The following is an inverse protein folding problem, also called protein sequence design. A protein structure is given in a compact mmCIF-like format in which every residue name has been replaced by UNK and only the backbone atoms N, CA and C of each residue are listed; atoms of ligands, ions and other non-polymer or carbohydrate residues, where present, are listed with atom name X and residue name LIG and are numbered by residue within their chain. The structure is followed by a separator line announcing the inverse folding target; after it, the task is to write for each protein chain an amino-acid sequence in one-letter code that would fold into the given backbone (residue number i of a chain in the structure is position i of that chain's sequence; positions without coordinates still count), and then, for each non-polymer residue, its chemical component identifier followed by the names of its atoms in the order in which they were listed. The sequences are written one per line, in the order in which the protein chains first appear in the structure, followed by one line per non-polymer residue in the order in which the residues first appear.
data_IF_527844180828
#
_entry.id   IF_527844180828
#
_cell.length_a   1.000
_cell.length_b   1.000
_cell.length_c   1.000
_cell.angle_alpha   90.00
_cell.angle_beta   90.00
_cell.angle_gamma   90.00
#
_symmetry.space_group_name_H-M   'P 1'
#
loop_
_entity.id
_entity.type
_entity.pdbx_description
1 polymer ?
#
# COMPACT_ATOMS: atom_id res chain seq x y z
N UNK A 1 -27.07 -1.64 -2.49
CA UNK A 1 -26.36 -2.33 -2.58
C UNK A 1 -24.98 -2.08 -1.88
N UNK A 2 -24.54 -3.36 -1.82
CA UNK A 2 -23.57 -3.59 -1.12
C UNK A 2 -22.32 -3.01 -1.91
N UNK A 3 -21.20 -2.02 -1.49
CA UNK A 3 -20.47 -1.33 -2.56
C UNK A 3 -19.06 -2.51 -2.27
N UNK A 4 -18.16 -2.18 -3.21
CA UNK A 4 -16.95 -3.16 -3.17
C UNK A 4 -16.31 -2.98 -1.59
N UNK A 5 -16.03 -3.98 -0.93
CA UNK A 5 -15.17 -3.83 0.10
C UNK A 5 -14.01 -3.02 0.15
N UNK A 6 -13.30 -3.21 -1.05
CA UNK A 6 -11.74 -2.42 -1.56
C UNK A 6 -12.46 -1.53 -2.91
N UNK A 7 -11.91 -0.33 -3.04
CA UNK A 7 -11.57 0.43 -4.06
C UNK A 7 -11.18 0.02 -4.93
N UNK A 8 -11.23 0.41 -6.25
CA UNK A 8 -10.55 0.48 -7.64
C UNK A 8 -8.78 1.39 -7.10
N UNK A 9 -9.05 2.41 -6.79
CA UNK A 9 -7.56 2.55 -6.38
C UNK A 9 -6.43 2.22 -5.54
N UNK A 10 -7.65 1.49 -4.26
CA UNK A 10 -6.74 0.24 -3.64
C UNK A 10 -6.05 -0.93 -4.26
N UNK A 11 -6.77 -1.17 -5.18
CA UNK A 11 -7.04 -2.41 -6.44
C UNK A 11 -5.79 -1.93 -7.03
N UNK A 12 -5.36 -1.10 -7.31
CA UNK A 12 -4.66 -0.64 -8.36
C UNK A 12 -2.79 -0.76 -7.81
N UNK A 13 -3.14 0.47 -6.25
CA UNK A 13 -1.88 0.33 -5.94
C UNK A 13 -1.53 -0.66 -4.72
N UNK A 14 -2.18 -1.97 -4.82
CA UNK A 14 -2.03 -3.41 -4.50
C UNK A 14 -1.47 -4.37 -5.29
N UNK A 15 -1.79 -3.87 -6.69
CA UNK A 15 -1.03 -4.38 -8.01
C UNK A 15 0.18 -4.19 -8.20
N UNK A 16 -0.10 -2.82 -7.67
CA UNK A 16 1.89 -2.02 -7.94
C UNK A 16 2.58 -2.31 -6.88
N UNK A 17 2.36 -2.59 -5.65
CA UNK A 17 3.25 -2.88 -5.10
C UNK A 17 3.50 -4.18 -4.34
N UNK A 18 2.83 -5.15 -4.74
CA UNK A 18 2.80 -6.50 -4.96
C UNK A 18 3.34 -7.39 -6.64
N UNK A 19 3.44 -6.33 -6.80
CA UNK A 19 4.07 -6.89 -8.97
C UNK A 19 3.54 -7.69 -9.48
N UNK A 20 1.81 -7.61 -8.68
CA UNK A 20 0.67 -9.08 -8.92
C UNK A 20 0.78 -8.85 -10.36
N UNK A 21 0.90 -10.39 -10.85
CA UNK A 21 0.44 -10.79 -12.37
C UNK A 21 -0.50 -11.47 -12.83
N UNK A 22 -1.50 -11.80 -11.96
CA UNK A 22 -2.30 -12.74 -11.34
C UNK A 22 -3.40 -12.29 -10.35
N UNK A 23 -4.74 -12.92 -10.92
CA UNK A 23 -5.83 -12.53 -9.99
C UNK A 23 -5.92 -13.18 -8.65
N UNK A 24 -5.14 -14.61 -8.36
CA UNK A 24 -4.68 -14.71 -7.56
C UNK A 24 -4.19 -14.21 -6.21
N UNK A 25 -3.25 -13.70 -6.57
CA UNK A 25 -1.85 -13.12 -5.66
C UNK A 25 -3.27 -11.90 -4.92
N UNK A 26 -3.85 -10.89 -5.73
CA UNK A 26 -4.97 -10.02 -5.27
C UNK A 26 -6.19 -10.83 -4.61
N UNK A 27 -6.46 -11.82 -5.03
CA UNK A 27 -7.77 -12.14 -4.30
C UNK A 27 -6.97 -12.98 -2.65
N UNK A 28 -5.46 -13.14 -2.66
CA UNK A 28 -5.11 -13.52 -1.52
C UNK A 28 -4.80 -12.59 -0.66
N UNK A 29 -4.63 -11.56 -0.90
CA UNK A 29 -4.52 -10.08 -0.10
C UNK A 29 -6.32 -9.99 0.37
N UNK A 30 -7.09 -9.90 -0.72
CA UNK A 30 -8.36 -9.45 0.05
C UNK A 30 -9.14 -10.42 0.49
N UNK A 31 -9.03 -11.57 0.63
CA UNK A 31 -9.21 -13.06 1.32
C UNK A 31 -8.93 -12.61 3.49
N UNK A 32 -7.78 -12.33 2.75
CA UNK A 32 -6.66 -11.67 4.31
C UNK A 32 -7.63 -10.75 5.15
N UNK A 33 -7.57 -9.08 3.98
CA UNK A 33 -8.35 -8.47 4.47
C UNK A 33 -9.54 -8.37 4.74
N UNK A 34 -10.56 -9.30 4.30
CA UNK A 34 -11.78 -9.92 4.27
C UNK A 34 -12.07 -10.75 3.85
N UNK A 35 -12.36 -11.47 5.23
CA UNK A 35 -12.80 -13.19 5.03
C UNK A 35 -14.28 -13.28 4.77
N UNK A 36 -14.35 -14.22 4.24
CA UNK A 36 -16.13 -14.49 3.28
C UNK A 36 -16.12 -13.73 2.14
N UNK A 37 -15.38 -12.78 1.58
CA UNK A 37 -15.14 -11.91 0.48
C UNK A 37 -14.59 -13.21 -0.50
N UNK A 38 -15.34 -13.77 -1.88
CA UNK A 38 -14.74 -14.30 -2.58
C UNK A 38 -15.57 -13.69 -4.18
N UNK A 39 -14.82 -14.38 -5.35
CA UNK A 39 -15.38 -13.94 -6.61
C UNK A 39 -16.58 -14.56 -6.52
N UNK A 40 -16.89 -15.23 -6.04
CA UNK A 40 -18.69 -15.83 -6.66
C UNK A 40 -19.65 -15.27 -5.61
N UNK A 41 -18.94 -14.52 -4.61
CA UNK A 41 -19.89 -13.81 -3.22
C UNK A 41 -19.74 -12.25 -3.54
N UNK A 42 -19.08 -12.00 -4.45
CA UNK A 42 -18.83 -9.90 -5.16
C UNK A 42 -18.01 -10.09 -6.63
N UNK A 43 -19.13 -10.70 -7.71
CA UNK A 43 -19.07 -10.81 -8.82
C UNK A 43 -18.05 -9.52 -9.21
N UNK A 44 -19.12 -8.41 -8.82
CA UNK A 44 -18.22 -6.80 -9.11
C UNK A 44 -16.76 -6.81 -9.36
N UNK A 45 -16.20 -7.33 -7.89
CA UNK A 45 -15.14 -7.01 -6.75
C UNK A 45 -13.81 -7.57 -7.80
N UNK A 46 -14.70 -9.18 -8.34
CA UNK A 46 -13.74 -9.97 -9.46
C UNK A 46 -13.16 -9.24 -10.42
N UNK A 47 -14.67 -8.88 -11.28
CA UNK A 47 -14.15 -7.73 -11.96
C UNK A 47 -13.33 -6.82 -12.25
N UNK A 48 -13.34 -5.50 -11.05
CA UNK A 48 -12.36 -4.84 -10.95
C UNK A 48 -10.99 -5.21 -10.54
N UNK A 49 -10.81 -6.26 -10.23
CA UNK A 49 -9.16 -7.16 -9.99
C UNK A 49 -8.78 -7.15 -11.99
N UNK A 50 -9.69 -7.89 -12.71
CA UNK A 50 -9.50 -7.90 -13.51
C UNK A 50 -9.22 -6.29 -14.42
N UNK A 51 -9.54 -5.66 -13.95
CA UNK A 51 -9.32 -4.13 -14.73
C UNK A 51 -8.22 -3.65 -14.29
N UNK A 52 -8.13 -4.15 -12.73
CA UNK A 52 -7.13 -3.03 -12.02
C UNK A 52 -5.65 -3.72 -12.60
N UNK A 53 -5.78 -5.17 -13.02
CA UNK A 53 -4.52 -5.72 -13.40
C UNK A 53 -4.05 -5.10 -14.50
N UNK A 54 -5.29 -5.31 -15.93
CA UNK A 54 -5.17 -4.46 -17.06
C UNK A 54 -4.60 -2.87 -16.68
N UNK A 55 -5.39 -2.14 -15.90
CA UNK A 55 -5.17 -0.78 -15.67
C UNK A 55 -3.63 -0.50 -15.73
N UNK A 56 -3.19 -1.16 -14.88
CA UNK A 56 -1.76 -0.91 -14.05
C UNK A 56 -0.71 -1.59 -15.01
N UNK A 57 -1.25 -2.90 -16.27
CA UNK A 57 -0.09 -2.90 -17.06
C UNK A 57 -0.08 -1.66 -18.07
N UNK A 58 -1.17 -1.68 -18.50
CA UNK A 58 -1.43 -1.06 -20.08
C UNK A 58 -1.32 1.04 -19.02
N UNK A 59 -1.29 1.35 -17.95
CA UNK A 59 -0.95 2.51 -18.10
C UNK A 59 -0.83 3.10 -16.81
N UNK A 60 -0.24 2.59 -15.70
CA UNK A 60 0.70 2.14 -14.46
C UNK A 60 2.07 1.98 -14.20
N UNK A 61 2.22 0.94 -14.85
CA UNK A 61 3.70 0.50 -15.57
C UNK A 61 4.49 1.04 -15.72
N UNK A 62 3.99 1.48 -16.87
CA UNK A 62 4.86 2.54 -17.65
C UNK A 62 5.08 3.81 -17.28
N UNK A 63 4.66 4.45 -16.05
CA UNK A 63 4.66 5.55 -15.94
C UNK A 63 5.26 5.51 -14.34
N UNK A 64 5.39 4.17 -13.96
CA UNK A 64 6.48 4.00 -12.55
C UNK A 64 7.22 4.61 -12.45
N UNK A 65 7.92 5.48 -11.34
CA UNK A 65 9.32 6.52 -11.26
C UNK A 65 9.57 6.19 -10.10
N UNK A 66 10.49 5.19 -8.95
CA UNK A 66 10.37 5.03 -7.76
C UNK A 66 11.50 5.62 -7.76
N UNK A 67 12.19 6.59 -6.75
CA UNK A 67 13.27 7.36 -5.94
C UNK A 67 13.98 6.66 -4.47
N UNK A 68 15.21 6.54 -4.92
CA UNK A 68 15.58 6.22 -3.62
C UNK A 68 15.34 7.38 -2.05
N UNK A 69 15.20 7.23 -0.88
CA UNK A 69 14.82 8.13 0.12
C UNK A 69 15.70 8.71 0.23
N UNK A 70 15.68 9.96 0.83
CA UNK A 70 16.62 10.68 1.24
C UNK A 70 17.45 10.43 2.83
N UNK A 71 18.00 10.55 3.46
CA UNK A 71 18.95 10.06 4.68
C UNK A 71 17.69 10.69 5.66
N UNK A 72 16.76 11.43 6.07
CA UNK A 72 15.95 11.48 6.85
C UNK A 72 14.74 10.84 6.76
N UNK A 73 14.21 11.05 5.07
CA UNK A 73 13.06 10.24 4.65
C UNK A 73 13.48 8.59 5.27
N UNK A 74 14.50 8.13 5.09
CA UNK A 74 15.31 6.85 5.13
C UNK A 74 14.79 6.61 6.85
N UNK A 75 15.33 7.55 7.74
CA UNK A 75 15.21 7.22 9.40
C UNK A 75 13.35 7.05 9.54
N UNK A 76 12.55 8.17 8.82
CA UNK A 76 11.61 7.91 9.05
C UNK A 76 10.73 6.59 8.54
N UNK A 77 10.92 6.39 7.43
CA UNK A 77 10.98 4.54 7.01
C UNK A 77 10.85 3.58 8.00
N UNK A 78 12.55 3.51 8.46
CA UNK A 78 12.79 2.47 9.40
C UNK A 78 11.65 2.86 10.23
N UNK A 79 11.40 3.60 11.44
CA UNK A 79 10.98 3.88 12.30
C UNK A 79 9.44 4.01 12.04
N UNK A 80 8.93 3.99 10.71
CA UNK A 80 7.48 3.41 10.20
C UNK A 80 7.18 1.95 10.30
N UNK A 81 8.40 1.46 9.84
CA UNK A 81 8.48 -0.23 9.52
C UNK A 81 8.41 -1.06 11.03
N UNK A 82 9.50 -0.07 12.47
CA UNK A 82 9.49 -0.55 13.22
C UNK A 82 8.19 -0.89 14.40
N UNK A 83 7.16 0.47 14.18
CA UNK A 83 6.29 0.77 14.92
C UNK A 83 5.03 -0.43 13.84
N UNK A 84 4.93 -0.92 12.81
CA UNK A 84 4.08 -1.38 12.32
C UNK A 84 4.79 -2.89 12.79
N UNK A 85 5.46 -3.06 13.24
CA UNK A 85 5.95 -4.65 13.69
C UNK A 85 5.37 -4.96 15.10
N UNK A 86 4.99 -3.67 15.82
CA UNK A 86 4.82 -3.83 17.14
C UNK A 86 2.79 -3.86 17.11
N UNK A 87 2.50 -3.23 15.76
CA UNK A 87 1.02 -3.47 15.99
C UNK A 87 0.46 -5.17 15.53
N UNK A 88 -0.79 -5.12 16.21
CA UNK A 88 -1.57 -6.31 16.43
C UNK A 88 -1.78 -6.55 14.84
N UNK A 89 -1.58 -8.16 14.17
CA UNK A 89 -1.65 -8.48 12.94
C UNK A 89 -3.03 -7.50 12.22
N UNK A 90 -4.01 -7.38 13.33
CA UNK A 90 -5.39 -7.67 12.90
C UNK A 90 -6.22 -5.64 12.98
N UNK A 91 -4.55 -5.25 12.90
CA UNK A 91 -4.49 -3.54 13.45
C UNK A 91 -5.35 -3.25 12.22
N UNK A 92 -6.70 -2.14 12.87
CA UNK A 92 -7.51 -1.71 11.06
C UNK A 92 -6.70 -0.75 10.46
N UNK A 93 -7.47 0.08 9.49
CA UNK A 93 -6.58 1.14 8.41
C UNK A 93 -6.73 2.29 9.42
N UNK A 94 -7.54 2.51 10.48
CA UNK A 94 -6.85 3.71 11.15
C UNK A 94 -6.05 3.59 12.12
N UNK A 95 -5.77 2.51 12.72
CA UNK A 95 -5.27 2.46 13.52
C UNK A 95 -3.46 2.32 13.06
N UNK A 96 -3.37 1.67 11.73
CA UNK A 96 -1.91 2.26 10.61
C UNK A 96 -2.29 3.72 10.39
N UNK A 97 -3.08 4.02 10.34
CA UNK A 97 -3.04 5.37 9.52
C UNK A 97 -2.13 6.23 10.83
N UNK A 98 -3.32 6.35 11.89
CA UNK A 98 -2.37 6.77 13.13
C UNK A 98 -0.75 6.70 13.15
N UNK A 99 -0.57 5.42 13.27
CA UNK A 99 0.95 5.46 13.10
C UNK A 99 1.90 5.88 12.19
N UNK A 100 1.57 5.81 11.31
CA UNK A 100 2.18 6.73 10.08
C UNK A 100 2.01 7.91 9.89
N UNK A 101 0.72 8.69 10.65
CA UNK A 101 1.33 10.23 11.40
C UNK A 101 1.86 10.95 12.15
N UNK A 102 2.13 9.48 13.70
CA UNK A 102 2.90 9.64 14.58
C UNK A 102 4.39 9.63 13.61
N UNK A 103 4.62 9.01 13.21
CA UNK A 103 6.45 9.22 12.44
C UNK A 103 6.17 10.36 11.52
N UNK A 104 5.20 10.59 10.66
CA UNK A 104 5.00 12.27 10.22
C UNK A 104 5.30 13.44 10.92
N UNK A 105 4.50 13.45 12.25
CA UNK A 105 4.55 14.53 13.15
C UNK A 105 6.15 14.61 13.41
N UNK A 106 7.03 13.77 13.85
CA UNK A 106 8.39 13.42 14.21
C UNK A 106 9.49 13.92 13.75
N UNK A 107 8.96 13.71 12.04
CA UNK A 107 10.18 14.09 11.32
C UNK A 107 9.45 15.01 10.11
N UNK A 108 8.81 15.41 10.16
CA UNK A 108 7.92 16.39 9.10
C UNK A 108 7.39 17.45 9.62
N UNK A 109 7.30 17.28 10.86
CA UNK A 109 6.21 18.08 11.22
C UNK A 109 5.13 19.02 10.56
N UNK A 110 5.42 20.38 9.81
CA UNK A 110 4.69 21.15 9.31
C UNK A 110 4.29 20.57 8.18
N UNK A 111 5.23 19.33 7.25
CA UNK A 111 5.20 19.04 5.76
C UNK A 111 4.60 17.55 5.90
N UNK A 112 3.32 17.39 6.66
CA UNK A 112 2.64 16.06 6.32
C UNK A 112 2.41 15.65 5.07
N UNK A 113 2.38 16.13 4.36
CA UNK A 113 1.92 16.72 3.19
C UNK A 113 2.96 15.71 1.77
N UNK A 114 4.30 15.96 2.25
CA UNK A 114 5.95 15.56 2.08
C UNK A 114 5.90 14.45 2.61
N UNK A 115 5.56 13.68 3.50
CA UNK A 115 5.65 12.69 4.00
C UNK A 115 4.81 11.69 3.38
N UNK A 116 3.74 12.17 3.04
CA UNK A 116 2.71 11.37 1.95
C UNK A 116 3.41 11.60 0.84
N UNK A 117 3.35 12.16 0.15
CA UNK A 117 4.03 12.04 -1.06
C UNK A 117 5.24 10.84 -0.76
N UNK A 118 6.62 11.11 -0.26
CA UNK A 118 7.59 10.12 0.34
C UNK A 118 6.88 8.24 -0.06
N UNK A 119 6.05 8.71 0.81
CA UNK A 119 5.67 7.29 1.03
C UNK A 119 5.30 6.69 -0.51
N UNK A 120 4.25 7.60 -1.33
CA UNK A 120 4.12 6.85 -2.20
C UNK A 120 5.16 6.88 -3.46
N UNK A 121 5.98 7.95 -3.20
CA UNK A 121 6.92 8.10 -4.59
C UNK A 121 7.99 6.91 -4.46
N UNK A 122 8.61 6.81 -2.81
CA UNK A 122 9.50 5.72 -2.46
C UNK A 122 8.72 4.37 -2.50
N UNK A 123 7.45 4.04 -2.31
CA UNK A 123 7.41 2.80 -2.12
C UNK A 123 6.23 2.05 -3.11
N UNK A 124 5.50 3.17 -3.88
CA UNK A 124 4.73 2.74 -4.76
C UNK A 124 4.91 3.32 -6.02
N UNK A 125 6.18 4.37 -6.73
CA UNK A 125 6.92 4.47 -7.43
C UNK A 125 6.02 5.41 -7.84
N UNK A 126 4.60 6.35 -7.32
CA UNK A 126 3.68 7.25 -8.21
C UNK A 126 3.82 8.53 -6.99
N UNK A 127 3.33 9.67 -7.83
CA UNK A 127 2.81 10.58 -6.62
C UNK A 127 1.67 10.84 -5.62
N UNK A 128 0.51 10.20 -6.12
CA UNK A 128 -0.53 10.09 -5.08
C UNK A 128 -0.70 8.29 -4.84
N UNK A 129 -1.90 8.26 -4.14
CA UNK A 129 -2.16 7.04 -3.85
C UNK A 129 -3.28 7.27 -3.18
N UNK A 130 -4.00 6.16 -2.39
CA UNK A 130 -5.46 5.92 -1.27
C UNK A 130 -4.69 6.29 0.15
N UNK A 131 -6.06 6.47 0.84
CA UNK A 131 -5.13 6.53 2.08
C UNK A 131 -4.36 5.38 2.66
N UNK A 132 -3.15 6.03 3.12
CA UNK A 132 -1.86 4.82 3.23
C UNK A 132 -2.47 3.40 4.04
N UNK A 133 -2.69 4.04 5.30
CA UNK A 133 -3.17 3.01 6.69
C UNK A 133 -4.22 1.57 5.56
N UNK A 134 -5.25 2.16 5.07
CA UNK A 134 -5.81 1.58 4.53
C UNK A 134 -5.27 0.44 3.16
N UNK A 135 -4.40 1.06 2.57
CA UNK A 135 -3.36 0.11 1.89
C UNK A 135 -2.88 -0.90 2.55
N UNK A 136 -2.04 -0.40 4.29
CA UNK A 136 -1.59 -1.55 4.53
C UNK A 136 -2.26 -2.74 5.27
N UNK A 137 -3.40 -2.14 5.31
CA UNK A 137 -4.59 -2.94 5.99
C UNK A 137 -4.78 -4.18 4.81
N UNK A 138 -4.94 -3.85 3.72
CA UNK A 138 -5.05 -4.86 2.91
C UNK A 138 -3.86 -5.47 2.13
N UNK A 139 -2.73 -4.93 2.15
CA UNK A 139 -1.38 -5.67 1.70
C UNK A 139 -0.76 -6.38 2.69
N UNK A 140 -0.98 -5.85 4.06
CA UNK A 140 -0.52 -6.56 5.14
C UNK A 140 0.51 -5.84 5.75
N UNK A 141 1.14 -6.16 7.16
CA UNK A 141 1.81 -5.63 7.78
C UNK A 141 3.02 -6.41 7.43
N UNK A 142 2.88 -7.32 7.35
CA UNK A 142 4.74 -8.01 7.11
C UNK A 142 4.95 -7.79 5.69
N UNK A 143 4.14 -7.20 4.69
CA UNK A 143 4.70 -7.48 3.30
C UNK A 143 4.85 -6.39 3.42
N UNK A 144 4.41 -5.02 4.01
CA UNK A 144 4.75 -3.54 4.29
C UNK A 144 5.77 -3.36 4.72
N UNK A 145 6.27 -4.02 5.64
CA UNK A 145 7.04 -4.04 6.22
C UNK A 145 8.41 -3.98 5.82
N UNK A 146 8.51 -5.30 4.32
CA UNK A 146 9.28 -5.91 3.19
C UNK A 146 9.47 -4.78 2.34
N UNK A 147 8.30 -4.41 2.17
CA UNK A 147 8.57 -3.37 1.06
C UNK A 147 8.89 -1.90 1.09
N UNK A 148 9.27 -1.66 2.72
CA UNK A 148 10.27 -0.76 3.03
C UNK A 148 11.39 -0.85 3.43
N UNK A 149 11.75 -1.98 3.65
CA UNK A 149 13.16 -2.65 3.79
C UNK A 149 13.54 -2.81 2.49
N UNK A 150 12.98 -2.65 1.43
CA UNK A 150 13.27 -3.27 0.40
C UNK A 150 13.49 -1.66 -0.47
N UNK A 151 12.91 -0.76 0.26
CA UNK A 151 13.14 0.84 -0.45
C UNK A 151 13.99 1.44 0.10
N UNK A 152 14.37 0.95 1.54
CA UNK A 152 15.29 1.57 2.03
C UNK A 152 17.07 0.75 1.33
N UNK A 153 16.61 -0.18 0.92
CA UNK A 153 18.12 -1.33 0.45
C UNK A 153 18.11 -0.58 -1.13
N UNK A 154 17.50 0.18 -1.45
CA UNK A 154 17.39 0.83 -2.77
C UNK A 154 17.25 0.15 -3.94
N UNK A 155 16.09 -1.36 -3.44
CA UNK A 155 16.23 -2.13 -4.59
C UNK A 155 14.99 -2.05 -5.43
N UNK A 156 14.12 -1.12 -4.79
CA UNK A 156 13.23 -0.48 -5.75
C UNK A 156 13.80 0.63 -7.04
N UNK A 157 14.34 1.34 -6.54
CA UNK A 157 14.88 2.84 -6.92
C UNK A 157 16.16 2.21 -8.95
#
# INVERSE_FOLDING_TARGET
TTGSPVSFALLLNLVSASNAENKQVLWGCINSYAPGVTARTHPLLDRLTDYALVYYRDFVAPNKTFRAPTPEEHQALVELAEKLAGLDGQADGETIQSEVYAVGKAYFEDNLRGWFQTLYQVLLGQDQGPRFGSFVALYGLEKTQKLISDACAGKLA
#
